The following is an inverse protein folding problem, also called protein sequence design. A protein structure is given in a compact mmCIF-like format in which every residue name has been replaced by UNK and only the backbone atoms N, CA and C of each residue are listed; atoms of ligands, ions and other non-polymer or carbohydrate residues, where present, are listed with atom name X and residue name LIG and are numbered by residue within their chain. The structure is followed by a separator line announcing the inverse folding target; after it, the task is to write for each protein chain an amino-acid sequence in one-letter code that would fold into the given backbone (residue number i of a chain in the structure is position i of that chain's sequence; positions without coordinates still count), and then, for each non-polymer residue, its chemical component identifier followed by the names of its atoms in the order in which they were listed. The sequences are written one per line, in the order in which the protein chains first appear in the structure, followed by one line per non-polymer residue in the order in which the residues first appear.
data_IF_761149884362
#
_entry.id   IF_761149884362
#
_cell.length_a   1.000
_cell.length_b   1.000
_cell.length_c   1.000
_cell.angle_alpha   90.00
_cell.angle_beta   90.00
_cell.angle_gamma   90.00
#
_symmetry.space_group_name_H-M   'P 1'
#
loop_
_entity.id
_entity.type
_entity.pdbx_description
1 polymer ?
#
# COMPACT_ATOMS: atom_id res chain seq x y z
N UNK A 1 5.67 -8.21 3.93
CA UNK A 1 4.50 -7.90 3.18
C UNK A 1 3.28 -8.72 2.98
N UNK A 2 3.92 -9.98 2.45
CA UNK A 2 3.20 -11.27 2.15
C UNK A 2 2.31 -11.89 3.33
N UNK A 3 2.73 -12.04 4.20
CA UNK A 3 2.37 -12.42 5.73
C UNK A 3 1.17 -11.72 6.01
N UNK A 4 1.64 -10.01 6.34
CA UNK A 4 0.86 -9.51 6.85
C UNK A 4 -0.50 -9.23 5.96
N UNK A 5 -0.08 -9.29 4.49
CA UNK A 5 -1.22 -9.02 3.48
C UNK A 5 -2.23 -10.66 3.39
N UNK A 6 -1.32 -11.92 3.53
CA UNK A 6 -2.17 -12.84 3.54
C UNK A 6 -3.13 -13.07 5.19
N UNK A 7 -3.20 -12.54 6.23
CA UNK A 7 -3.81 -12.55 7.28
C UNK A 7 -4.49 -11.37 7.42
N UNK A 8 -4.09 -10.46 6.90
CA UNK A 8 -4.73 -9.03 7.30
C UNK A 8 -5.88 -9.10 6.66
N UNK A 9 -6.62 -9.63 5.78
CA UNK A 9 -7.65 -9.31 5.16
C UNK A 9 -8.91 -10.46 6.14
N UNK A 10 -8.04 -11.58 6.23
CA UNK A 10 -9.08 -12.70 6.85
C UNK A 10 -9.17 -12.47 8.40
N UNK A 11 -8.29 -11.57 9.15
CA UNK A 11 -8.19 -10.73 10.16
C UNK A 11 -9.41 -10.00 10.36
N UNK A 12 -9.52 -8.75 9.45
CA UNK A 12 -10.31 -7.87 9.44
C UNK A 12 -11.47 -8.05 8.53
N UNK A 13 -11.97 -9.23 8.04
CA UNK A 13 -13.27 -9.70 8.50
C UNK A 13 -13.99 -10.24 10.00
N UNK A 14 -12.75 -10.46 10.72
CA UNK A 14 -13.25 -11.01 11.41
C UNK A 14 -13.45 -10.11 13.14
N UNK A 15 -12.33 -9.49 12.98
CA UNK A 15 -12.22 -8.34 13.89
C UNK A 15 -12.29 -6.88 13.61
N UNK A 16 -12.72 -6.58 12.32
CA UNK A 16 -13.76 -5.77 11.84
C UNK A 16 -12.23 -4.59 11.26
N UNK A 17 -12.79 -4.40 9.97
CA UNK A 17 -11.45 -3.73 9.46
C UNK A 17 -11.28 -2.23 9.76
N UNK A 18 -11.80 -1.44 10.78
CA UNK A 18 -11.32 -0.16 11.46
C UNK A 18 -10.00 -0.39 12.19
N UNK A 19 -10.39 -1.93 13.18
CA UNK A 19 -9.93 -2.06 14.36
C UNK A 19 -8.25 -2.75 13.69
N UNK A 20 -8.80 -3.50 12.90
CA UNK A 20 -7.52 -4.48 12.02
C UNK A 20 -6.34 -2.89 11.26
N UNK A 21 -7.43 -2.08 11.15
CA UNK A 21 -6.18 -1.29 10.19
C UNK A 21 -4.63 -0.14 11.52
N UNK A 22 -6.20 0.31 12.38
CA UNK A 22 -5.65 0.69 13.55
C UNK A 22 -4.22 0.10 13.72
N UNK A 23 -4.75 -1.08 14.40
CA UNK A 23 -3.25 -2.03 14.84
C UNK A 23 -2.19 -2.38 13.60
N UNK A 24 -2.74 -2.32 12.42
CA UNK A 24 -1.63 -2.54 11.34
C UNK A 24 -0.73 -1.01 11.05
N UNK A 25 -1.39 -0.32 11.47
CA UNK A 25 -0.49 1.42 11.42
C UNK A 25 -0.16 1.41 12.57
N UNK A 26 -0.33 1.20 14.05
CA UNK A 26 0.25 1.33 14.74
C UNK A 26 1.72 0.31 15.23
N UNK A 27 1.68 -1.36 14.49
CA UNK A 27 2.52 -2.15 14.40
C UNK A 27 3.53 -1.35 13.61
N UNK A 28 3.24 -0.76 11.84
CA UNK A 28 4.00 -0.25 11.05
C UNK A 28 4.71 0.97 12.26
N UNK A 29 4.43 2.01 12.51
CA UNK A 29 4.75 2.90 13.23
C UNK A 29 6.04 2.44 14.19
N UNK A 30 5.08 1.71 15.34
CA UNK A 30 6.34 1.39 16.33
C UNK A 30 7.28 0.66 15.93
N UNK A 31 7.55 -0.46 14.85
CA UNK A 31 8.68 -0.98 14.48
C UNK A 31 9.46 -0.21 13.58
N UNK A 32 8.60 0.94 12.59
CA UNK A 32 9.48 1.54 11.42
C UNK A 32 9.96 2.34 12.69
N UNK A 33 9.87 3.27 13.96
CA UNK A 33 10.47 3.96 14.84
C UNK A 33 11.87 3.51 15.81
N UNK A 34 11.62 1.63 16.14
CA UNK A 34 12.10 1.22 16.85
C UNK A 34 13.89 1.23 15.93
N UNK A 35 13.24 0.73 14.68
CA UNK A 35 14.60 0.41 13.54
C UNK A 35 15.50 1.50 14.07
N UNK A 36 15.02 2.79 14.45
CA UNK A 36 16.28 3.75 14.20
C UNK A 36 17.31 3.69 15.64
N UNK A 37 16.65 3.01 16.55
CA UNK A 37 17.47 2.94 17.97
C UNK A 37 17.50 1.15 18.13
N UNK A 38 17.76 0.06 16.65
CA UNK A 38 18.32 -1.08 17.27
C UNK A 38 19.62 -1.35 17.32
N UNK A 39 19.77 -2.17 18.63
CA UNK A 39 21.09 -2.12 19.65
C UNK A 39 22.23 -3.59 18.10
N UNK A 40 21.52 -4.64 17.87
CA UNK A 40 22.08 -5.34 17.19
C UNK A 40 21.31 -5.54 15.43
N UNK A 41 22.07 -6.78 14.33
CA UNK A 41 20.91 -6.78 13.50
C UNK A 41 19.87 -7.79 13.50
N UNK A 42 19.63 -8.61 14.48
CA UNK A 42 18.85 -9.49 14.88
C UNK A 42 17.50 -8.56 15.25
N UNK A 43 17.54 -7.64 16.02
CA UNK A 43 16.74 -6.60 16.27
C UNK A 43 16.25 -5.78 14.90
N UNK A 44 16.96 -5.42 14.48
CA UNK A 44 17.04 -4.97 13.10
C UNK A 44 15.92 -5.44 12.38
N UNK A 45 16.43 -6.82 11.92
CA UNK A 45 15.47 -7.75 11.22
C UNK A 45 14.62 -8.55 12.30
N UNK A 46 14.34 -8.43 13.13
CA UNK A 46 12.61 -8.25 13.60
C UNK A 46 11.88 -7.50 13.23
N UNK A 47 12.80 -6.34 13.88
CA UNK A 47 11.29 -4.74 13.51
C UNK A 47 11.27 -4.58 12.00
N UNK A 48 12.33 -5.12 10.97
CA UNK A 48 11.75 -4.65 9.80
C UNK A 48 11.04 -6.02 9.11
N UNK A 49 10.65 -7.10 9.85
CA UNK A 49 9.97 -7.92 9.64
C UNK A 49 8.62 -7.58 9.89
N UNK A 50 8.74 -7.08 11.16
CA UNK A 50 7.32 -6.73 12.12
C UNK A 50 6.69 -5.08 10.96
N UNK A 51 7.60 -4.31 10.56
CA UNK A 51 7.45 -3.07 10.08
C UNK A 51 6.64 -3.53 8.57
N UNK A 52 7.24 -4.76 8.29
CA UNK A 52 6.57 -5.31 7.04
C UNK A 52 4.91 -6.48 6.46
N UNK A 53 5.23 -6.65 8.44
CA UNK A 53 3.81 -7.12 8.40
C UNK A 53 2.44 -5.97 8.62
N UNK A 54 2.65 -5.08 9.51
CA UNK A 54 1.95 -4.05 9.67
C UNK A 54 1.54 -3.17 8.54
N UNK A 55 2.65 -3.01 7.29
CA UNK A 55 2.37 -2.85 5.97
C UNK A 55 1.47 -3.39 5.42
N UNK A 56 1.49 -4.68 5.28
CA UNK A 56 0.66 -5.53 4.36
C UNK A 56 0.06 -5.61 4.91
N UNK A 57 -0.40 -5.80 6.19
CA UNK A 57 -2.24 -5.96 6.64
C UNK A 57 -2.62 -4.57 6.24
N UNK A 58 -2.14 -3.44 6.50
CA UNK A 58 -2.64 -2.10 5.90
C UNK A 58 -3.13 -1.84 5.09
N UNK A 59 -2.00 -2.49 4.11
CA UNK A 59 -2.43 -2.07 2.64
C UNK A 59 -3.81 -3.10 1.83
N UNK A 60 -3.91 -4.47 2.46
CA UNK A 60 -5.09 -4.92 2.54
C UNK A 60 -6.05 -4.40 2.65
N UNK A 61 -6.72 -4.31 4.15
CA UNK A 61 -7.57 -3.55 4.68
C UNK A 61 -8.00 -2.40 4.15
N UNK A 62 -7.21 -1.92 3.76
CA UNK A 62 -7.21 -0.31 3.18
C UNK A 62 -8.10 -0.37 1.61
N UNK A 63 -7.22 -1.59 0.72
CA UNK A 63 -8.22 -2.01 -0.35
C UNK A 63 -9.47 -2.69 -0.42
N UNK A 64 -10.15 -3.50 1.31
CA UNK A 64 -10.95 -3.32 1.33
C UNK A 64 -12.01 -2.52 1.75
N UNK A 65 -11.51 -1.82 2.48
CA UNK A 65 -12.52 -0.25 3.03
C UNK A 65 -12.88 0.38 1.63
N UNK A 66 -12.19 0.38 0.71
CA UNK A 66 -12.28 1.02 -0.56
C UNK A 66 -13.43 0.29 -1.12
N UNK A 67 -13.46 -1.04 -1.16
CA UNK A 67 -14.08 -1.89 -2.05
C UNK A 67 -15.34 -1.85 -1.52
N UNK A 68 -15.72 -1.95 -0.08
CA UNK A 68 -16.77 -1.36 0.53
C UNK A 68 -17.73 0.22 0.32
N UNK A 69 -16.81 0.72 -0.06
CA UNK A 69 -16.92 2.31 0.23
C UNK A 69 -17.40 2.44 -1.57
N UNK A 70 -16.39 1.79 -2.19
CA UNK A 70 -16.65 2.70 -3.59
C UNK A 70 -17.44 2.26 -4.32
N UNK A 71 -18.45 3.10 -5.28
CA UNK A 71 -19.43 2.82 -5.74
C UNK A 71 -19.05 2.53 -7.36
N UNK A 72 -19.71 1.97 -8.69
CA UNK A 72 -18.83 1.40 -9.80
C UNK A 72 -18.18 2.84 -10.38
N UNK A 73 -18.64 4.31 -9.99
CA UNK A 73 -18.59 5.39 -11.11
C UNK A 73 -17.67 5.81 -10.45
N UNK A 74 -16.78 5.84 -9.01
CA UNK A 74 -15.59 6.00 -8.73
C UNK A 74 -14.75 5.48 -7.78
N UNK A 75 -14.71 4.10 -8.27
CA UNK A 75 -13.68 2.85 -7.78
C UNK A 75 -12.44 3.39 -8.51
N UNK A 76 -12.16 3.50 -9.46
CA UNK A 76 -11.09 4.18 -10.07
C UNK A 76 -10.31 5.60 -9.17
N UNK A 77 -10.68 6.11 -8.78
CA UNK A 77 -10.67 7.54 -8.40
C UNK A 77 -10.08 7.15 -6.75
N UNK A 78 -11.20 6.02 -6.69
CA UNK A 78 -10.88 5.92 -4.66
C UNK A 78 -9.50 4.84 -4.18
N UNK A 79 -9.46 3.95 -5.79
CA UNK A 79 -8.09 3.24 -5.85
C UNK A 79 -6.99 4.29 -5.80
N UNK A 80 -7.20 4.83 -6.96
CA UNK A 80 -6.21 5.48 -7.10
C UNK A 80 -5.43 6.66 -6.30
N UNK A 81 -6.20 7.16 -5.39
CA UNK A 81 -5.81 8.03 -4.22
C UNK A 81 -5.21 7.37 -3.11
N UNK A 82 -6.02 6.07 -2.94
CA UNK A 82 -5.25 5.26 -2.17
C UNK A 82 -3.77 4.69 -2.42
N UNK A 83 -3.64 4.80 -3.60
CA UNK A 83 -2.22 4.63 -4.15
C UNK A 83 -1.16 5.87 -3.93
N UNK A 84 -1.97 6.69 -4.14
CA UNK A 84 -0.81 7.95 -4.28
C UNK A 84 -0.42 8.38 -2.96
N UNK A 85 -0.70 7.33 -1.95
CA UNK A 85 -0.31 7.81 -0.61
C UNK A 85 1.24 7.47 -0.61
N UNK A 86 1.86 6.22 -1.34
CA UNK A 86 3.17 5.62 -1.65
C UNK A 86 3.99 7.02 -1.84
N UNK A 87 3.87 7.87 -3.12
CA UNK A 87 4.80 8.34 -4.11
C UNK A 87 5.06 9.94 -2.98
N UNK A 88 3.43 9.73 -2.92
CA UNK A 88 3.46 11.17 -1.43
C UNK A 88 4.24 11.36 -0.06
N UNK A 89 4.28 9.85 -0.01
CA UNK A 89 5.24 9.48 1.52
C UNK A 89 6.46 9.77 1.27
N UNK A 90 7.02 9.48 -0.29
CA UNK A 90 8.27 9.50 -1.01
C UNK A 90 8.67 10.84 -1.32
N UNK A 91 8.24 11.84 -1.96
CA UNK A 91 7.94 12.99 -1.63
C UNK A 91 8.27 13.63 -0.63
N UNK A 92 7.48 13.70 0.57
CA UNK A 92 7.84 13.94 2.18
C UNK A 92 9.49 13.69 2.88
N UNK A 93 9.48 12.64 2.29
CA UNK A 93 10.42 12.02 2.71
C UNK A 93 11.97 12.20 1.79
N UNK A 94 11.86 12.91 0.63
CA UNK A 94 12.81 13.44 -0.13
C UNK A 94 12.94 14.99 0.16
N UNK A 95 12.02 15.58 0.33
CA UNK A 95 11.65 17.28 0.71
C UNK A 95 13.01 17.11 2.21
N UNK A 96 12.31 16.53 3.00
CA UNK A 96 12.98 16.48 4.04
C UNK A 96 15.21 15.91 4.35
N UNK A 97 14.69 15.22 3.29
CA UNK A 97 16.53 14.75 3.23
C UNK A 97 17.10 16.40 2.46
N UNK A 98 16.46 16.70 1.24
CA UNK A 98 17.05 18.25 0.75
C UNK A 98 16.63 19.54 1.71
N UNK A 99 16.03 19.32 2.46
CA UNK A 99 16.05 20.47 3.62
C UNK A 99 16.81 20.70 4.35
N UNK A 100 17.11 19.54 4.81
CA UNK A 100 17.99 18.72 6.00
C UNK A 100 19.04 18.13 5.24
N UNK A 101 20.66 19.02 4.88
CA UNK A 101 21.75 18.14 4.26
C UNK A 101 22.25 17.14 4.69
N UNK A 102 22.46 16.99 6.22
CA UNK A 102 22.65 15.93 7.38
C UNK A 102 22.38 15.29 8.11
N UNK A 103 20.73 14.79 7.38
CA UNK A 103 19.56 14.02 8.04
C UNK A 103 20.77 12.40 8.28
N UNK A 104 20.40 12.47 9.31
CA UNK A 104 20.82 10.77 9.73
C UNK A 104 20.03 9.92 9.55
N UNK A 105 20.04 8.57 8.88
CA UNK A 105 18.96 7.87 8.45
C UNK A 105 17.83 7.55 9.84
N UNK A 106 18.59 7.41 11.39
CA UNK A 106 17.73 6.86 12.35
C UNK A 106 16.68 8.12 12.49
N UNK A 107 17.01 9.49 11.99
CA UNK A 107 15.83 10.61 12.23
C UNK A 107 14.82 10.30 10.91
N UNK A 108 15.14 10.08 9.95
CA UNK A 108 13.98 9.68 8.94
C UNK A 108 13.37 8.18 9.11
N UNK A 109 13.58 7.38 10.19
CA UNK A 109 12.75 6.20 10.92
C UNK A 109 12.30 6.62 11.84
N UNK A 110 12.86 7.46 12.39
CA UNK A 110 11.88 8.05 13.75
C UNK A 110 10.73 9.17 13.56
N UNK A 111 11.08 9.99 12.35
CA UNK A 111 9.75 11.02 11.69
C UNK A 111 8.91 9.92 10.72
N UNK A 112 9.01 8.86 9.49
CA UNK A 112 8.46 8.12 9.47
C UNK A 112 7.59 7.27 9.94
N UNK A 113 8.29 6.50 11.33
CA UNK A 113 7.76 6.27 12.49
C UNK A 113 6.36 6.98 13.37
N UNK A 114 6.84 7.78 13.79
CA UNK A 114 6.10 8.89 14.83
C UNK A 114 4.98 9.66 13.70
N UNK A 115 5.24 9.91 12.63
CA UNK A 115 4.23 10.45 11.80
C UNK A 115 2.77 9.66 11.53
N UNK A 116 2.72 8.30 10.91
CA UNK A 116 1.65 7.53 11.61
C UNK A 116 0.85 6.69 12.49
N UNK A 117 1.98 7.17 13.63
CA UNK A 117 1.71 7.40 15.31
C UNK A 117 0.70 8.16 15.80
N UNK A 118 1.22 9.49 15.14
CA UNK A 118 0.45 10.55 15.30
C UNK A 118 -0.71 11.05 14.84
N UNK A 119 -1.21 10.04 13.31
CA UNK A 119 -2.10 9.84 12.55
C UNK A 119 -3.45 9.51 13.23
N UNK A 120 -3.30 8.24 14.03
CA UNK A 120 -3.81 7.15 14.54
C UNK A 120 -5.11 7.42 15.55
N UNK A 121 -5.25 9.15 16.50
CA UNK A 121 -6.12 9.54 17.13
C UNK A 121 -7.11 10.07 15.92
N UNK A 122 -6.68 10.86 15.19
CA UNK A 122 -7.44 11.22 13.66
C UNK A 122 -8.06 9.89 13.57
N UNK A 123 -7.52 8.99 12.82
CA UNK A 123 -7.80 7.92 12.07
C UNK A 123 -8.89 7.36 13.09
N UNK A 124 -9.08 7.53 14.27
CA UNK A 124 -9.95 6.67 15.11
C UNK A 124 -11.05 7.66 15.09
N UNK A 125 -10.86 8.54 15.22
CA UNK A 125 -12.05 9.64 15.16
C UNK A 125 -12.95 9.97 13.69
N UNK A 126 -12.11 9.55 12.89
CA UNK A 126 -12.64 9.77 11.50
C UNK A 126 -13.36 8.57 10.82
N UNK A 127 -12.81 7.72 11.09
CA UNK A 127 -12.96 6.07 10.93
C UNK A 127 -14.61 5.52 11.50
N UNK A 128 -15.79 5.32 11.34
CA UNK A 128 -16.79 4.88 11.81
C UNK A 128 -16.55 3.65 11.70
N UNK A 129 -16.63 3.09 12.70
CA UNK A 129 -16.87 1.46 12.93
C UNK A 129 -18.26 1.14 12.35
N UNK A 130 -17.57 0.50 11.27
CA UNK A 130 -18.78 -0.04 10.10
C UNK A 130 -19.81 -1.37 11.35
N UNK A 131 -20.73 -1.25 11.61
CA UNK A 131 -21.44 -2.28 12.59
C UNK A 131 -20.95 -3.61 11.80
N UNK A 132 -20.82 -4.25 12.60
CA UNK A 132 -20.85 -5.73 11.47
C UNK A 132 -22.25 -5.97 10.90
N UNK A 133 -21.85 -6.29 9.54
CA UNK A 133 -23.52 -7.10 8.30
C UNK A 133 -23.27 -8.03 9.48
N UNK A 134 -24.20 -8.47 10.55
CA UNK A 134 -25.03 -9.59 10.75
C UNK A 134 -25.35 -10.20 9.44
N UNK A 135 -24.45 -11.42 9.32
CA UNK A 135 -24.74 -12.21 8.02
C UNK A 135 -26.59 -12.64 8.56
N UNK A 136 -27.27 -11.58 6.88
CA UNK A 136 -28.57 -11.19 7.88
C UNK A 136 -28.89 -12.91 7.47
N UNK A 137 -29.43 -13.83 7.94
CA UNK A 137 -29.62 -14.70 7.60
C UNK A 137 -30.88 -14.87 6.73
N UNK A 138 -30.56 -14.57 5.47
CA UNK A 138 -31.18 -14.91 4.38
C UNK A 138 -30.94 -16.06 4.11
N UNK A 139 -32.43 -16.73 4.55
CA UNK A 139 -32.47 -18.32 4.09
C UNK A 139 -32.51 -18.40 2.51
N UNK A 140 -31.19 -18.11 2.13
CA UNK A 140 -30.95 -18.37 0.42
C UNK A 140 -29.69 -18.93 0.77
N UNK A 141 -29.96 -20.44 0.21
CA UNK A 141 -29.06 -21.40 -0.22
C UNK A 141 -27.30 -20.78 -0.06
N UNK A 142 -26.92 -21.71 0.83
CA UNK A 142 -25.06 -21.94 1.34
C UNK A 142 -24.57 -22.13 -0.34
N UNK A 143 -24.94 -21.07 -1.05
CA UNK A 143 -23.61 -20.93 -2.72
C UNK A 143 -22.34 -21.27 -1.81
N UNK A 144 -22.06 -22.65 -1.75
CA UNK A 144 -20.23 -22.33 -1.25
C UNK A 144 -19.26 -21.79 -2.15
N UNK A 145 -18.80 -20.76 -1.45
CA UNK A 145 -18.24 -19.89 -2.11
C UNK A 145 -16.80 -20.39 -2.91
N UNK A 146 -16.56 -20.72 -3.94
CA UNK A 146 -15.68 -21.51 -4.26
C UNK A 146 -14.50 -21.27 -3.74
N UNK A 147 -13.35 -22.60 -3.82
CA UNK A 147 -11.78 -21.88 -3.22
C UNK A 147 -11.38 -21.28 -4.25
N UNK A 148 -10.70 -20.31 -3.92
CA UNK A 148 -9.88 -19.49 -5.22
C UNK A 148 -8.82 -20.01 -5.85
N UNK A 149 -8.46 -21.65 -5.81
CA UNK A 149 -7.64 -22.18 -6.45
C UNK A 149 -8.87 -22.96 -7.40
N UNK A 150 -10.07 -22.77 -6.99
CA UNK A 150 -11.28 -23.88 -8.13
C UNK A 150 -11.34 -22.51 -8.57
N UNK A 151 -12.05 -21.09 -8.54
CA UNK A 151 -12.00 -20.27 -9.60
C UNK A 151 -11.30 -20.26 -10.29
N UNK A 152 -9.69 -19.88 -10.04
CA UNK A 152 -8.47 -19.20 -10.91
C UNK A 152 -8.54 -20.85 -11.94
N UNK A 153 -8.45 -22.11 -11.34
CA UNK A 153 -8.63 -23.69 -12.37
C UNK A 153 -9.67 -23.86 -12.79
N UNK A 154 -10.47 -23.77 -12.51
CA UNK A 154 -11.80 -24.19 -13.01
C UNK A 154 -12.13 -23.39 -14.27
N UNK A 155 -12.34 -23.43 -15.34
CA UNK A 155 -12.77 -23.06 -17.08
C UNK A 155 -11.49 -22.30 -17.65
N UNK A 156 -10.35 -23.17 -17.32
CA UNK A 156 -9.11 -22.40 -17.91
C UNK A 156 -8.87 -20.95 -18.23
N UNK A 157 -9.50 -20.27 -16.93
CA UNK A 157 -9.67 -18.95 -16.36
C UNK A 157 -7.62 -18.48 -16.21
N UNK A 158 -7.40 -19.61 -15.89
CA UNK A 158 -5.52 -19.28 -15.67
C UNK A 158 -4.64 -18.98 -16.74
N UNK A 159 -5.74 -19.20 -17.68
CA UNK A 159 -4.78 -19.07 -19.42
C UNK A 159 -5.20 -17.27 -19.49
N UNK A 160 -5.63 -16.85 -18.71
CA UNK A 160 -5.41 -15.31 -18.95
C UNK A 160 -5.32 -14.46 -17.40
N UNK A 161 -5.56 -15.04 -16.54
CA UNK A 161 -4.40 -14.68 -15.23
C UNK A 161 -3.06 -15.09 -15.29
N UNK A 162 -2.44 -16.10 -15.70
CA UNK A 162 -0.92 -15.92 -15.19
C UNK A 162 -0.37 -14.96 -16.46
N UNK A 163 -0.57 -14.57 -17.94
CA UNK A 163 0.30 -13.59 -18.41
C UNK A 163 -0.39 -12.24 -18.07
N UNK A 164 -1.51 -11.90 -16.84
CA UNK A 164 -1.73 -10.51 -15.96
C UNK A 164 -0.44 -10.92 -15.22
N UNK A 165 -0.69 -11.92 -14.25
CA UNK A 165 0.67 -11.61 -13.23
C UNK A 165 1.88 -11.82 -13.66
N UNK A 166 2.37 -12.43 -14.72
CA UNK A 166 3.65 -12.36 -15.28
C UNK A 166 3.74 -10.79 -15.79
N UNK A 167 2.96 -10.31 -16.56
CA UNK A 167 3.48 -8.60 -17.13
C UNK A 167 3.40 -7.99 -15.53
N UNK A 168 2.32 -7.86 -14.46
CA UNK A 168 1.99 -7.25 -13.00
C UNK A 168 3.56 -7.61 -12.53
N UNK A 169 4.24 -8.78 -12.52
CA UNK A 169 5.71 -8.93 -12.14
C UNK A 169 6.59 -8.23 -12.42
N UNK A 170 6.38 -8.32 -14.31
CA UNK A 170 7.86 -7.44 -14.63
C UNK A 170 7.42 -5.85 -14.38
N UNK A 171 6.40 -5.21 -14.31
CA UNK A 171 6.01 -3.92 -13.99
C UNK A 171 6.63 -3.93 -12.37
N UNK A 172 6.16 -4.33 -11.45
CA UNK A 172 6.68 -4.22 -10.37
C UNK A 172 7.89 -4.26 -9.91
N UNK A 173 8.60 -5.30 -10.68
CA UNK A 173 10.12 -5.37 -10.76
C UNK A 173 10.90 -4.50 -11.20
N UNK A 174 10.45 -3.97 -12.91
CA UNK A 174 11.63 -2.21 -13.21
C UNK A 174 10.87 -1.32 -12.09
N UNK A 175 9.43 -0.89 -11.70
CA UNK A 175 9.49 -0.09 -10.67
C UNK A 175 10.46 -0.08 -9.59
N UNK A 176 10.40 -1.32 -9.00
CA UNK A 176 11.64 -1.54 -7.90
C UNK A 176 13.12 -1.34 -7.92
N UNK A 177 13.42 -1.63 -9.17
CA UNK A 177 14.95 -1.52 -9.55
C UNK A 177 15.05 -0.20 -9.55
N UNK A 178 13.69 0.80 -10.00
CA UNK A 178 14.21 2.11 -11.10
C UNK A 178 14.14 3.04 -9.34
N UNK A 179 13.05 2.98 -8.59
CA UNK A 179 13.11 3.13 -7.09
C UNK A 179 14.29 2.93 -6.42
N UNK A 180 14.63 1.56 -6.12
CA UNK A 180 16.15 1.60 -4.93
C UNK A 180 17.12 1.43 -6.37
N UNK A 181 17.73 1.57 -7.29
CA UNK A 181 18.99 2.19 -7.55
C UNK A 181 19.07 3.39 -7.95
N UNK A 182 18.45 4.12 -9.09
CA UNK A 182 18.49 5.15 -9.51
C UNK A 182 18.99 6.50 -8.36
N UNK A 183 18.74 6.65 -7.48
CA UNK A 183 19.54 7.18 -6.47
C UNK A 183 21.25 7.17 -6.39
N UNK A 184 21.72 5.89 -6.65
CA UNK A 184 22.85 5.50 -6.17
C UNK A 184 23.48 5.51 -7.50
N UNK A 185 23.09 5.52 -8.58
CA UNK A 185 23.37 5.55 -10.07
C UNK A 185 23.32 7.24 -10.53
N UNK A 186 22.18 8.04 -9.78
CA UNK A 186 22.62 9.29 -10.65
C UNK A 186 24.11 9.99 -9.61
N UNK A 187 24.12 9.35 -8.31
CA UNK A 187 25.35 9.67 -7.68
C UNK A 187 26.53 9.40 -7.85
N UNK A 188 26.65 8.03 -8.33
CA UNK A 188 27.59 7.28 -9.41
C UNK A 188 27.95 8.06 -10.55
N UNK A 189 27.19 8.46 -11.29
CA UNK A 189 27.26 9.62 -12.78
C UNK A 189 28.06 11.10 -11.87
N UNK A 190 28.03 11.22 -10.63
CA UNK A 190 29.04 12.68 -10.27
C UNK A 190 27.94 13.76 -9.76
N UNK A 191 26.37 13.26 -9.75
CA UNK A 191 26.08 14.30 -9.32
C UNK A 191 25.34 14.36 -7.68
N UNK A 192 25.15 15.10 -7.03
CA UNK A 192 25.44 15.44 -5.67
C UNK A 192 24.05 14.82 -4.94
N UNK A 193 24.09 14.53 -4.22
CA UNK A 193 23.20 13.54 -3.42
C UNK A 193 21.65 14.81 -3.37
N UNK A 194 22.06 16.22 -3.40
CA UNK A 194 20.59 16.98 -3.59
C UNK A 194 20.14 16.91 -4.53
N UNK A 195 20.92 16.95 -5.87
CA UNK A 195 20.34 16.49 -7.18
C UNK A 195 19.61 15.62 -7.95
N UNK A 196 20.52 14.14 -6.78
CA UNK A 196 19.61 12.51 -6.98
C UNK A 196 18.54 12.72 -6.48
N UNK A 197 18.08 13.76 -5.09
CA UNK A 197 17.30 13.77 -4.19
C UNK A 197 15.64 14.21 -4.92
N UNK A 198 16.54 15.48 -5.75
CA UNK A 198 15.16 16.53 -6.64
C UNK A 198 15.01 15.70 -8.02
N UNK A 199 15.55 14.57 -8.28
CA UNK A 199 15.08 14.44 -9.74
C UNK A 199 14.33 13.17 -9.05
N UNK A 200 14.62 12.73 -7.71
CA UNK A 200 13.38 11.81 -7.17
C UNK A 200 12.20 12.37 -6.78
N UNK A 201 12.17 13.68 -6.46
CA UNK A 201 11.12 13.71 -6.30
C UNK A 201 10.04 14.53 -7.21
N UNK A 202 10.73 14.85 -8.29
CA UNK A 202 10.10 15.00 -9.18
C UNK A 202 9.63 13.75 -9.81
N UNK A 203 10.21 12.58 -9.99
CA UNK A 203 9.65 11.29 -10.64
C UNK A 203 8.58 10.85 -9.81
N UNK A 204 8.37 11.14 -8.24
CA UNK A 204 7.05 10.96 -7.55
C UNK A 204 6.60 11.78 -7.64
N UNK A 205 6.46 13.29 -7.66
CA UNK A 205 5.12 13.85 -8.27
C UNK A 205 4.91 13.80 -9.44
N UNK A 206 5.28 13.38 -10.37
CA UNK A 206 5.01 12.38 -12.08
C UNK A 206 4.45 11.22 -11.51
N UNK A 207 4.58 10.58 -10.41
CA UNK A 207 3.63 9.83 -10.45
C UNK A 207 2.38 9.54 -9.59
N UNK A 208 2.48 10.23 -8.91
CA UNK A 208 1.11 11.19 -8.41
C UNK A 208 0.04 11.53 -9.32
N UNK A 209 0.69 12.35 -10.01
CA UNK A 209 -0.17 13.11 -11.42
C UNK A 209 -0.64 12.06 -12.42
N UNK A 210 0.44 10.47 -12.54
CA UNK A 210 -0.26 9.90 -13.46
C UNK A 210 -0.78 8.87 -12.76
N UNK A 211 -0.82 8.80 -11.59
CA UNK A 211 -1.36 7.77 -10.68
C UNK A 211 -3.43 8.05 -10.54
N UNK A 212 -3.58 9.50 -10.37
CA UNK A 212 -4.88 10.08 -10.03
C UNK A 212 -5.22 10.48 -11.48
N UNK A 213 -4.30 10.88 -12.41
CA UNK A 213 -5.13 11.14 -13.90
C UNK A 213 -5.38 9.58 -14.15
N UNK A 214 -4.69 8.80 -14.32
CA UNK A 214 -5.42 7.36 -14.86
C UNK A 214 -6.68 7.16 -13.89
N UNK A 215 -6.79 7.20 -12.47
CA UNK A 215 -8.11 6.94 -12.18
C UNK A 215 -9.24 7.79 -12.14
N UNK A 216 -8.93 9.18 -12.45
CA UNK A 216 -9.70 9.80 -12.91
C UNK A 216 -10.40 9.56 -14.34
N UNK A 217 -9.44 9.08 -15.65
CA UNK A 217 -9.62 8.73 -16.57
C UNK A 217 -10.46 7.05 -16.98
N UNK A 218 -9.99 6.23 -15.92
CA UNK A 218 -10.65 4.78 -15.72
C UNK A 218 -12.54 5.09 -15.68
N UNK A 219 -12.25 6.33 -14.74
CA UNK A 219 -13.72 6.51 -14.51
C UNK A 219 -14.58 6.95 -15.65
N UNK A 220 -13.89 7.81 -16.56
CA UNK A 220 -14.47 8.60 -17.45
C UNK A 220 -14.97 7.47 -18.30
N UNK A 221 -13.63 7.04 -18.95
CA UNK A 221 -13.83 6.35 -20.37
C UNK A 221 -15.03 4.49 -19.90
N UNK A 222 -15.50 4.38 -18.85
CA UNK A 222 -15.96 3.21 -18.22
C UNK A 222 -15.45 1.99 -18.55
N UNK A 223 -13.63 1.57 -18.53
CA UNK A 223 -13.39 0.66 -19.49
C UNK A 223 -13.77 -0.74 -18.52
N UNK A 224 -14.11 -0.65 -17.56
CA UNK A 224 -14.51 -1.53 -16.84
C UNK A 224 -16.02 -2.13 -17.81
N UNK A 225 -16.51 -1.59 -18.35
CA UNK A 225 -17.90 -2.50 -19.16
C UNK A 225 -17.79 -2.89 -20.27
N UNK A 226 -16.48 -2.45 -20.73
CA UNK A 226 -16.27 -3.51 -22.53
C UNK A 226 -15.74 -4.90 -22.06
N UNK A 227 -15.64 -5.54 -21.00
CA UNK A 227 -15.51 -7.00 -20.88
C UNK A 227 -16.77 -8.04 -20.24
N UNK A 228 -18.17 -7.01 -20.21
CA UNK A 228 -19.09 -7.88 -20.39
C UNK A 228 -19.60 -8.01 -21.61
N UNK A 229 -19.60 -7.43 -22.57
CA UNK A 229 -20.59 -7.87 -23.91
C UNK A 229 -19.40 -9.15 -25.00
#
# INVERSE_FOLDING_TARGET
MLFGAFFGGRIADYLGQKRVLMLSVAIFGVFFALTAIAPSIEILYAARFLTGLGLGAAMLTMISVVGDEATERNRGKLNSLMYCGLPVGAIFVAGLAIYFKDISWQTLFLIGGLTPLVLLPFMAMILKDKPRAVKVQTTEQQIAVPNMAEVLFKQEQYKRTVPLWFGFFFTLMINYILISWLPNLLMEQGLSKQEAFSIMLIFQVGAVIGTLGLGYLLDRLKLWQEWVL
#
